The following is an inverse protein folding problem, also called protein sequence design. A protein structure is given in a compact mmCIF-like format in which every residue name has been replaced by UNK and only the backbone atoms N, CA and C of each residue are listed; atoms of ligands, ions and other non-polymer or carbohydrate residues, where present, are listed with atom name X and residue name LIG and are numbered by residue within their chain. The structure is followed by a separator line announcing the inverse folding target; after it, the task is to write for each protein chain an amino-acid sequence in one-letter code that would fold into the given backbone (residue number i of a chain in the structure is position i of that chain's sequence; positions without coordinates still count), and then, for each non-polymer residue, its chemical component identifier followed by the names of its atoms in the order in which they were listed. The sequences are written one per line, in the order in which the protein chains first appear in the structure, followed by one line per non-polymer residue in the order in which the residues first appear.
data_IF_289283356610
#
_entry.id   IF_289283356610
#
_cell.length_a   1.000
_cell.length_b   1.000
_cell.length_c   1.000
_cell.angle_alpha   90.00
_cell.angle_beta   90.00
_cell.angle_gamma   90.00
#
_symmetry.space_group_name_H-M   'P 1'
#
loop_
_entity.id
_entity.type
_entity.pdbx_description
1 polymer ?
#
# COMPACT_ATOMS: atom_id res chain seq x y z
N UNK A 1 2.57 27.98 27.84
CA UNK A 1 2.75 26.53 27.44
C UNK A 1 2.10 26.85 26.25
N UNK A 2 2.13 26.27 25.35
CA UNK A 2 1.32 26.00 23.45
C UNK A 2 0.95 24.63 23.25
N UNK A 3 -0.73 25.06 23.27
CA UNK A 3 -1.26 24.22 23.17
C UNK A 3 -1.09 23.73 22.08
N UNK A 4 -1.17 22.39 21.76
CA UNK A 4 -1.02 21.44 20.35
C UNK A 4 -2.48 21.05 20.41
N UNK A 5 -3.31 22.58 20.16
CA UNK A 5 -4.86 21.73 19.82
C UNK A 5 -4.94 19.98 18.90
N UNK A 6 -5.53 19.66 19.43
CA UNK A 6 -5.22 18.02 18.65
C UNK A 6 -6.61 18.20 18.29
N UNK A 7 -6.40 18.57 16.72
CA UNK A 7 -7.58 18.45 16.15
C UNK A 7 -7.87 17.12 15.40
N UNK A 8 -9.25 16.81 15.63
CA UNK A 8 -9.78 15.25 15.04
C UNK A 8 -9.31 14.97 14.04
N UNK A 9 -8.84 14.02 13.71
CA UNK A 9 -8.94 13.28 12.65
C UNK A 9 -9.78 13.01 11.50
N UNK A 10 -9.59 13.43 10.24
CA UNK A 10 -10.62 12.90 9.61
C UNK A 10 -10.34 11.83 8.95
N UNK A 11 -11.54 10.62 8.58
CA UNK A 11 -11.25 9.54 7.50
C UNK A 11 -10.95 10.24 5.86
N UNK A 12 -10.20 9.92 5.50
CA UNK A 12 -9.41 9.68 4.19
C UNK A 12 -10.15 8.86 3.24
N UNK A 13 -10.02 7.45 3.51
CA UNK A 13 -10.49 6.55 3.16
C UNK A 13 -10.89 4.86 4.42
N UNK A 14 -12.44 4.44 3.79
CA UNK A 14 -12.60 3.57 4.49
C UNK A 14 -12.78 2.21 3.58
N UNK A 15 -12.43 1.25 4.06
CA UNK A 15 -12.74 0.08 3.52
C UNK A 15 -13.60 -1.11 4.15
N UNK A 16 -14.77 -0.91 4.07
CA UNK A 16 -15.70 -1.85 5.31
C UNK A 16 -15.30 -3.56 5.61
N UNK A 17 -14.86 -3.85 4.23
CA UNK A 17 -14.81 -5.46 4.30
C UNK A 17 -13.16 -5.71 4.18
N UNK A 18 -12.59 -4.46 4.45
CA UNK A 18 -10.58 -5.14 4.45
C UNK A 18 -10.25 -4.35 5.14
N UNK A 19 -9.30 -5.16 6.20
CA UNK A 19 -8.58 -4.30 7.36
C UNK A 19 -7.66 -3.92 6.79
N UNK A 20 -6.57 -2.27 7.00
CA UNK A 20 -6.32 -1.91 6.58
C UNK A 20 -5.05 -1.89 7.33
N UNK A 21 -3.74 -1.93 6.97
CA UNK A 21 -2.22 -2.35 8.07
C UNK A 21 -1.64 -1.47 8.20
N UNK A 22 -1.27 -0.72 6.91
CA UNK A 22 -0.27 -0.36 6.59
C UNK A 22 -0.92 0.49 5.11
N UNK A 23 -0.08 2.13 5.04
CA UNK A 23 -0.19 3.02 4.57
C UNK A 23 0.83 4.01 3.86
N UNK A 24 0.98 4.05 2.68
CA UNK A 24 2.70 5.19 1.86
C UNK A 24 2.05 6.30 1.52
N UNK A 25 2.13 7.44 1.15
CA UNK A 25 2.21 8.09 0.37
C UNK A 25 3.50 7.91 -0.69
N UNK A 26 3.11 7.93 -2.08
CA UNK A 26 3.77 8.36 -3.36
C UNK A 26 4.55 9.43 -3.04
N UNK A 27 6.37 9.46 -3.08
CA UNK A 27 6.85 10.48 -3.30
C UNK A 27 6.37 11.64 -3.89
N UNK A 28 5.60 11.85 -4.95
CA UNK A 28 4.90 12.95 -5.41
C UNK A 28 3.73 12.94 -5.19
N UNK A 29 3.11 12.76 -3.41
CA UNK A 29 2.15 12.85 -3.35
C UNK A 29 0.41 12.99 -3.90
N UNK A 30 0.45 12.13 -5.08
CA UNK A 30 -0.20 11.97 -5.78
C UNK A 30 -1.58 10.85 -5.41
N UNK A 31 -0.88 9.49 -5.01
CA UNK A 31 -1.21 8.26 -4.46
C UNK A 31 -0.81 8.11 -3.42
N UNK A 32 -1.67 7.18 -2.97
CA UNK A 32 -1.26 6.29 -1.54
C UNK A 32 -1.06 4.76 -2.21
N UNK A 33 -0.23 4.04 -1.39
CA UNK A 33 -0.43 2.56 -1.25
C UNK A 33 -0.82 2.09 0.10
N UNK A 34 -1.74 0.83 0.25
CA UNK A 34 -2.81 0.43 1.00
C UNK A 34 -2.26 -0.82 0.87
N UNK A 35 -1.79 -1.39 1.80
CA UNK A 35 -1.82 -2.83 2.25
C UNK A 35 -2.82 -3.52 3.28
N UNK A 36 -3.60 -4.22 3.01
CA UNK A 36 -5.13 -4.66 3.15
C UNK A 36 -4.84 -6.42 3.53
N UNK A 37 -5.64 -6.80 4.16
CA UNK A 37 -5.62 -7.98 5.11
C UNK A 37 -7.59 -8.24 4.12
N UNK A 38 -7.62 -9.28 3.51
CA UNK A 38 -8.72 -10.01 2.99
C UNK A 38 -9.32 -11.21 3.49
N UNK A 39 -10.08 -11.68 3.45
CA UNK A 39 -10.65 -13.44 3.23
C UNK A 39 -10.33 -13.91 2.24
N UNK A 40 -9.63 -15.13 1.87
CA UNK A 40 -9.26 -16.17 3.40
C UNK A 40 -7.62 -15.97 3.33
N UNK A 41 -7.26 -14.38 4.03
CA UNK A 41 -6.27 -14.06 4.28
C UNK A 41 -4.60 -13.65 3.55
N UNK A 42 -5.11 -12.77 2.18
CA UNK A 42 -4.34 -12.76 1.50
C UNK A 42 -3.87 -10.78 2.11
N UNK A 43 -2.73 -10.97 1.76
CA UNK A 43 -1.88 -9.51 2.12
C UNK A 43 -1.66 -8.94 1.06
N UNK A 44 -2.42 -8.16 0.32
CA UNK A 44 -2.62 -7.73 -0.59
C UNK A 44 -1.99 -5.89 -0.89
N UNK A 45 -1.20 -5.23 -1.62
CA UNK A 45 -0.70 -4.16 -1.89
C UNK A 45 -1.89 -3.28 -2.99
N UNK A 46 -2.81 -2.79 -2.28
CA UNK A 46 -3.43 -1.40 -3.35
C UNK A 46 -2.72 -0.20 -3.89
N UNK A 47 -3.55 0.59 -4.70
CA UNK A 47 -3.00 1.56 -4.83
C UNK A 47 -4.31 2.79 -4.89
N UNK A 48 -4.78 3.94 -4.23
CA UNK A 48 -5.50 4.82 -4.44
C UNK A 48 -5.14 5.78 -4.46
N UNK A 49 -5.65 6.82 -6.04
CA UNK A 49 -5.25 7.91 -6.39
C UNK A 49 -5.87 9.01 -5.42
N UNK A 50 -5.34 9.84 -4.68
CA UNK A 50 -6.05 11.02 -3.66
C UNK A 50 -6.95 11.89 -4.78
N UNK A 51 -7.12 11.83 -5.65
CA UNK A 51 -8.12 12.03 -6.51
C UNK A 51 -9.58 11.58 -6.58
N UNK A 52 -9.41 10.38 -6.48
CA UNK A 52 -10.66 9.42 -6.95
C UNK A 52 -10.30 8.19 -5.50
N UNK A 53 -10.27 8.25 -4.26
CA UNK A 53 -10.00 7.17 -3.15
C UNK A 53 -11.04 5.80 -3.42
N UNK A 54 -12.43 5.99 -3.82
CA UNK A 54 -13.25 5.06 -4.21
C UNK A 54 -12.72 4.22 -4.96
N UNK A 55 -11.79 4.14 -6.01
CA UNK A 55 -11.08 3.31 -6.84
C UNK A 55 -9.57 2.93 -6.60
N UNK A 56 -9.45 1.78 -5.99
CA UNK A 56 -8.61 0.94 -5.49
C UNK A 56 -8.03 0.41 -6.81
N UNK A 57 -6.58 0.59 -7.41
CA UNK A 57 -6.47 -0.69 -7.90
C UNK A 57 -5.16 -1.21 -7.42
N UNK A 58 -5.07 -2.57 -8.31
CA UNK A 58 -4.24 -3.78 -7.69
C UNK A 58 -3.09 -3.52 -8.44
N UNK A 59 -1.95 -3.40 -7.06
CA UNK A 59 -0.52 -3.18 -7.09
C UNK A 59 0.14 -4.96 -7.35
N UNK A 60 -0.15 -5.37 -5.93
CA UNK A 60 0.76 -6.67 -5.54
C UNK A 60 -0.47 -7.14 -5.09
N UNK A 61 -1.19 -8.49 -5.58
CA UNK A 61 -2.20 -8.98 -5.74
C UNK A 61 -1.88 -10.41 -6.13
N UNK A 62 -1.08 -11.08 -5.74
CA UNK A 62 -0.35 -12.20 -5.95
C UNK A 62 -1.11 -13.48 -4.50
N UNK A 63 -1.35 -14.93 -5.32
CA UNK A 63 -1.11 -15.84 -4.53
C UNK A 63 -0.34 -15.66 -3.19
N UNK A 64 0.86 -15.30 -3.15
CA UNK A 64 1.33 -14.83 -1.98
C UNK A 64 1.01 -14.09 -1.31
N UNK A 65 2.13 -14.01 0.23
CA UNK A 65 1.81 -12.62 1.27
C UNK A 65 2.47 -11.92 0.49
N UNK A 66 2.50 -10.44 0.69
CA UNK A 66 3.01 -9.51 0.35
C UNK A 66 3.04 -8.38 1.88
N UNK A 67 4.03 -7.91 2.25
CA UNK A 67 4.16 -7.35 3.56
C UNK A 67 5.06 -6.29 3.73
N UNK A 68 5.15 -5.24 4.15
CA UNK A 68 5.77 -4.27 4.62
C UNK A 68 6.45 -3.17 3.13
N UNK A 69 5.50 -2.77 2.66
CA UNK A 69 5.87 -2.08 0.91
C UNK A 69 7.25 -1.20 1.71
N UNK A 70 7.78 -0.49 0.76
CA UNK A 70 8.62 0.73 0.85
C UNK A 70 8.88 1.43 -0.52
N UNK A 71 8.48 2.91 -0.58
CA UNK A 71 8.78 2.99 -1.91
C UNK A 71 10.32 4.03 -1.74
N UNK A 72 11.13 3.51 -2.73
CA UNK A 72 12.31 4.39 -2.92
C UNK A 72 12.21 5.72 -3.03
N UNK A 73 13.10 6.99 -2.41
CA UNK A 73 12.76 8.09 -2.74
C UNK A 73 12.58 8.75 -3.89
N UNK A 74 12.78 8.38 -5.09
CA UNK A 74 12.63 8.83 -6.37
C UNK A 74 11.47 8.29 -6.75
N UNK A 75 10.70 7.26 -6.15
CA UNK A 75 9.27 6.57 -6.97
C UNK A 75 9.61 5.77 -7.93
N UNK A 76 10.53 5.21 -7.83
CA UNK A 76 11.18 4.50 -8.76
C UNK A 76 10.93 3.04 -8.65
N UNK A 77 10.80 2.56 -7.47
CA UNK A 77 11.25 1.31 -7.17
C UNK A 77 10.64 0.94 -5.96
N UNK A 78 9.89 -0.33 -5.57
CA UNK A 78 9.19 -0.88 -4.55
C UNK A 78 9.67 -1.80 -4.01
N UNK A 79 10.51 -1.62 -2.35
CA UNK A 79 10.72 -2.85 -2.07
C UNK A 79 8.98 -3.69 -1.29
N UNK A 80 9.64 -4.90 -0.76
CA UNK A 80 8.10 -5.45 -0.30
C UNK A 80 8.70 -7.00 0.42
N UNK A 81 8.21 -7.54 1.43
CA UNK A 81 8.45 -8.68 1.71
C UNK A 81 7.48 -9.82 1.41
N UNK A 82 7.68 -10.60 0.86
CA UNK A 82 6.93 -11.96 0.41
C UNK A 82 7.53 -13.19 0.71
N UNK A 83 6.35 -14.49 0.52
CA UNK A 83 6.53 -15.63 0.03
C UNK A 83 6.88 -16.22 -0.71
N UNK A 84 6.58 -15.59 -2.11
CA UNK A 84 6.73 -16.10 -3.67
C UNK A 84 7.12 -17.82 -4.37
N UNK A 85 8.36 -17.62 -3.40
CA UNK A 85 9.13 -18.66 -3.71
C UNK A 85 9.01 -19.97 -2.47
N UNK A 86 8.20 -19.46 -1.64
CA UNK A 86 8.09 -20.79 -0.49
C UNK A 86 8.40 -20.44 0.57
N UNK A 87 9.01 -19.08 0.85
CA UNK A 87 10.17 -18.63 1.84
C UNK A 87 10.09 -16.76 2.32
N UNK A 88 9.99 -16.21 3.28
CA UNK A 88 10.12 -14.79 3.50
C UNK A 88 11.21 -14.32 3.08
N UNK A 89 10.88 -13.37 1.89
CA UNK A 89 11.77 -12.58 1.40
C UNK A 89 11.98 -11.44 0.90
N UNK A 90 12.53 -10.59 0.72
CA UNK A 90 12.93 -9.07 0.19
C UNK A 90 12.77 -8.97 -1.93
N UNK A 91 11.52 -8.59 -1.89
CA UNK A 91 11.67 -8.00 -3.57
C UNK A 91 11.60 -6.76 -3.95
N UNK A 92 12.23 -6.61 -4.69
CA UNK A 92 12.09 -5.11 -5.67
C UNK A 92 11.56 -5.46 -6.94
N UNK A 93 10.57 -4.62 -7.18
CA UNK A 93 9.70 -4.16 -8.79
C UNK A 93 10.10 -2.44 -8.76
N UNK A 94 9.72 -2.25 -10.08
CA UNK A 94 9.91 -0.86 -10.47
C UNK A 94 8.88 -0.26 -10.49
N UNK A 95 8.47 0.74 -10.02
CA UNK A 95 7.27 2.05 -9.90
C UNK A 95 7.56 3.21 -10.49
N UNK A 96 6.75 3.98 -11.28
CA UNK A 96 5.11 2.91 -10.79
C UNK A 96 5.61 2.25 -12.80
N UNK A 97 5.05 1.43 -13.22
CA UNK A 97 4.77 0.20 -14.15
C UNK A 97 4.97 -1.14 -13.45
N UNK A 98 4.34 -1.58 -12.66
CA UNK A 98 3.83 -3.20 -11.80
C UNK A 98 2.90 -3.74 -13.24
N UNK A 99 2.64 -2.98 -14.15
CA UNK A 99 1.54 -3.70 -15.16
C UNK A 99 2.14 -4.63 -15.80
N UNK A 100 2.36 -6.04 -15.93
CA UNK A 100 2.43 -6.88 -16.96
C UNK A 100 3.41 -7.85 -16.10
N UNK A 101 3.07 -8.91 -15.29
CA UNK A 101 3.35 -10.27 -15.78
C UNK A 101 2.51 -11.38 -14.86
#
# INVERSE_FOLDING_TARGET
MADFGIVKAESLLALPEMAVWEVLFTPNGRSMLVRTVGDPGSRDVWMASLDSLSQLKPLLTTPANEVAPALSPAGRWLAYGSDESGQDEVYVRSFPGMEGR
#
